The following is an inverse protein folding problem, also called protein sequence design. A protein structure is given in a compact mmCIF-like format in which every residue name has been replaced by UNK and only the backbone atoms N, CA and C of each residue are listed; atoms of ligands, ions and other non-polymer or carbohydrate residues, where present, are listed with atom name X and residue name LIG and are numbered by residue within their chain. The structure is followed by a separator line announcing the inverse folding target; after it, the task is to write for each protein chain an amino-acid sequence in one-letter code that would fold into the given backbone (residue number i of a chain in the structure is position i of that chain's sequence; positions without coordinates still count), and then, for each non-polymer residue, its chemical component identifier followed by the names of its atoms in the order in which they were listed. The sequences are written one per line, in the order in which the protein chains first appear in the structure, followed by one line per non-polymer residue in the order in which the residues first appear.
data_IF_941069214539
#
_entry.id   IF_941069214539
#
_cell.length_a   1.000
_cell.length_b   1.000
_cell.length_c   1.000
_cell.angle_alpha   90.00
_cell.angle_beta   90.00
_cell.angle_gamma   90.00
#
_symmetry.space_group_name_H-M   'P 1'
#
loop_
_entity.id
_entity.type
_entity.pdbx_description
1 polymer ?
#
# COMPACT_ATOMS: atom_id res chain seq x y z
N UNK A 1 2.99 -10.40 16.37
CA UNK A 1 1.78 -10.39 15.31
C UNK A 1 2.61 -9.92 13.84
N UNK A 2 2.98 -10.88 13.39
CA UNK A 2 3.64 -11.02 11.96
C UNK A 2 2.79 -11.64 10.96
N UNK A 3 2.25 -11.19 10.07
CA UNK A 3 2.41 -9.15 9.38
C UNK A 3 1.86 -8.45 10.44
N UNK A 4 2.50 -6.99 10.66
CA UNK A 4 1.60 -5.94 11.28
C UNK A 4 0.54 -6.05 11.26
N UNK A 5 -0.48 -6.18 11.76
CA UNK A 5 -2.35 -5.59 12.01
C UNK A 5 -2.09 -3.94 11.31
N UNK A 6 -2.95 -3.55 9.91
CA UNK A 6 -2.74 -2.20 9.83
C UNK A 6 -4.43 -2.07 9.82
N UNK A 7 -4.93 -1.10 9.93
CA UNK A 7 -5.80 -0.34 10.06
C UNK A 7 -6.41 1.02 9.82
N UNK A 8 -7.44 1.45 10.10
CA UNK A 8 -7.82 2.96 9.44
C UNK A 8 -6.55 3.87 10.70
N UNK A 9 -6.41 3.66 11.52
CA UNK A 9 -4.95 4.59 12.00
C UNK A 9 -3.85 4.59 11.90
N UNK A 10 -3.87 3.64 10.77
CA UNK A 10 -2.33 3.65 10.22
C UNK A 10 -1.91 4.90 8.81
N UNK A 11 -3.40 5.38 8.48
CA UNK A 11 -3.59 6.64 7.49
C UNK A 11 -3.68 7.73 8.53
N UNK A 12 -3.60 7.80 9.42
CA UNK A 12 -2.86 9.55 10.18
C UNK A 12 -1.80 10.09 10.15
N UNK A 13 -2.04 10.81 10.20
CA UNK A 13 -0.98 11.86 10.34
C UNK A 13 0.05 11.67 8.61
N UNK A 14 -0.74 11.33 7.98
CA UNK A 14 0.03 11.32 6.62
C UNK A 14 0.51 12.68 6.02
N UNK A 15 1.46 12.87 5.43
CA UNK A 15 2.04 14.32 5.01
C UNK A 15 1.75 14.68 3.63
N UNK A 16 0.83 15.70 2.67
CA UNK A 16 0.59 15.92 1.71
C UNK A 16 -0.26 14.84 0.88
N UNK A 17 -0.24 14.68 -0.60
CA UNK A 17 -0.45 13.62 -0.98
C UNK A 17 -0.16 11.66 -0.52
N UNK A 18 -1.43 11.30 -0.69
CA UNK A 18 -0.94 9.72 -0.35
C UNK A 18 -0.38 9.37 -1.50
N UNK A 19 -0.98 9.21 -2.71
CA UNK A 19 -0.45 8.67 -3.54
C UNK A 19 -0.53 9.24 -4.95
N UNK A 20 0.53 9.10 -5.77
CA UNK A 20 0.47 9.83 -6.95
C UNK A 20 -0.09 9.26 -8.53
N UNK A 21 0.52 7.69 -8.08
CA UNK A 21 -0.13 6.92 -9.54
C UNK A 21 -0.45 5.68 -9.13
N UNK A 22 -1.83 5.98 -9.64
CA UNK A 22 -2.74 4.97 -10.05
C UNK A 22 -2.88 3.99 -10.67
N UNK A 23 -2.34 2.60 -10.71
CA UNK A 23 -3.05 1.90 -11.70
C UNK A 23 -4.43 2.05 -12.40
N UNK A 24 -4.56 2.14 -13.18
CA UNK A 24 -6.30 1.91 -13.61
C UNK A 24 -6.23 0.58 -14.24
N UNK A 25 -6.30 0.42 -15.25
CA UNK A 25 -6.60 -1.42 -15.82
C UNK A 25 -5.15 -2.13 -15.67
N UNK A 26 -5.53 -3.34 -15.10
CA UNK A 26 -4.76 -4.85 -14.70
C UNK A 26 -5.26 -5.69 -15.03
N UNK A 27 -4.39 -7.03 -15.10
CA UNK A 27 -4.59 -8.22 -15.33
C UNK A 27 -5.07 -8.72 -14.10
N UNK A 28 -6.69 -9.37 -14.00
CA UNK A 28 -6.79 -10.23 -12.94
C UNK A 28 -6.24 -10.91 -11.83
N UNK A 29 -4.64 -11.11 -12.91
CA UNK A 29 -4.26 -11.83 -11.55
C UNK A 29 -3.11 -10.58 -10.37
N UNK A 30 -3.96 -9.57 -10.65
CA UNK A 30 -3.36 -8.58 -9.49
C UNK A 30 -4.45 -8.01 -8.45
N UNK A 31 -4.04 -8.11 -7.57
CA UNK A 31 -4.94 -7.80 -6.12
C UNK A 31 -4.78 -6.55 -5.48
N UNK A 32 -5.66 -5.17 -5.86
CA UNK A 32 -5.22 -4.44 -5.03
C UNK A 32 -6.03 -4.42 -3.79
N UNK A 33 -4.88 -3.87 -3.00
CA UNK A 33 -5.06 -4.03 -1.46
C UNK A 33 -5.43 -2.59 -0.51
N UNK A 34 -5.29 -1.57 -1.05
CA UNK A 34 -5.72 -0.15 -0.73
C UNK A 34 -6.12 0.46 -1.93
N UNK A 35 -7.61 1.05 -1.11
CA UNK A 35 -8.04 2.43 -1.94
C UNK A 35 -8.22 3.51 -1.18
N UNK A 36 -8.47 4.65 -1.77
CA UNK A 36 -8.41 5.91 -0.90
C UNK A 36 -9.33 6.83 -1.78
N UNK A 37 -9.74 7.90 -1.36
CA UNK A 37 -10.37 9.03 -2.06
C UNK A 37 -10.45 10.78 -1.43
N UNK A 38 -10.58 11.38 -2.10
CA UNK A 38 -10.65 12.43 -1.63
C UNK A 38 -12.08 12.89 -0.75
N UNK A 39 -12.03 13.57 0.27
CA UNK A 39 -14.15 13.73 0.19
C UNK A 39 -14.61 14.02 -0.37
N UNK A 40 -15.80 12.95 -0.79
CA UNK A 40 -17.16 13.58 -2.04
C UNK A 40 -16.44 12.68 -3.46
N UNK A 41 -15.27 12.12 -3.12
CA UNK A 41 -14.48 12.00 -4.48
C UNK A 41 -14.95 10.08 -4.72
N UNK A 42 -14.90 9.32 -5.71
CA UNK A 42 -15.35 8.15 -5.66
C UNK A 42 -13.67 7.22 -5.06
N UNK A 43 -13.81 6.33 -4.46
CA UNK A 43 -12.73 5.87 -4.14
C UNK A 43 -11.93 5.23 -5.28
N UNK A 44 -10.53 5.41 -5.19
CA UNK A 44 -9.25 5.12 -6.32
C UNK A 44 -8.62 4.23 -5.69
N UNK A 45 -8.52 2.16 -6.18
CA UNK A 45 -7.46 1.32 -5.86
C UNK A 45 -6.76 1.87 -7.41
N UNK A 46 -5.53 0.75 -6.90
CA UNK A 46 -4.81 0.60 -7.74
C UNK A 46 -2.97 1.30 -7.38
N UNK A 47 -3.08 2.03 -6.17
CA UNK A 47 -1.56 2.79 -5.79
C UNK A 47 -0.90 1.66 -5.12
N UNK A 48 -1.87 0.35 -4.78
CA UNK A 48 -0.98 -0.46 -4.43
C UNK A 48 -1.68 -1.92 -4.69
N UNK A 49 -1.04 -2.39 -5.81
CA UNK A 49 -1.39 -3.98 -6.52
C UNK A 49 -0.06 -5.20 -6.05
N UNK A 50 -0.87 -6.30 -5.49
CA UNK A 50 0.19 -6.91 -6.11
C UNK A 50 -0.18 -8.33 -6.46
N UNK A 51 0.38 -9.49 -7.17
CA UNK A 51 0.53 -10.68 -7.27
C UNK A 51 1.28 -11.43 -7.48
N UNK A 52 1.24 -12.88 -7.05
CA UNK A 52 2.10 -13.95 -6.94
C UNK A 52 2.65 -14.08 -8.64
N UNK A 53 3.73 -13.93 -8.65
CA UNK A 53 4.57 -14.37 -9.69
C UNK A 53 6.14 -15.28 -9.57
N UNK A 54 5.98 -16.24 -10.14
CA UNK A 54 6.65 -17.46 -10.11
C UNK A 54 6.79 -18.19 -8.73
N UNK A 55 8.18 -18.06 -8.22
CA UNK A 55 8.40 -18.01 -6.43
C UNK A 55 8.40 -16.60 -5.61
N UNK A 56 7.81 -15.87 -6.27
CA UNK A 56 7.61 -14.81 -5.93
C UNK A 56 6.64 -13.68 -5.57
N UNK A 57 6.41 -12.40 -4.69
CA UNK A 57 5.21 -11.79 -5.16
C UNK A 57 5.85 -10.09 -5.82
N UNK A 58 5.25 -9.68 -6.18
CA UNK A 58 5.16 -8.63 -7.36
C UNK A 58 4.46 -7.62 -6.81
N UNK A 59 4.87 -6.31 -6.21
CA UNK A 59 4.12 -5.39 -5.48
C UNK A 59 4.60 -4.31 -6.42
N UNK A 60 3.72 -3.44 -6.78
CA UNK A 60 3.43 -2.02 -7.01
C UNK A 60 3.17 -1.17 -6.32
N UNK A 61 4.23 0.10 -5.72
CA UNK A 61 3.71 1.08 -4.78
C UNK A 61 3.32 2.28 -6.11
N UNK A 62 1.94 3.05 -5.85
CA UNK A 62 1.97 4.73 -6.18
C UNK A 62 1.89 5.23 -5.13
N UNK A 63 1.97 4.69 -3.91
CA UNK A 63 2.09 5.18 -2.45
C UNK A 63 2.99 6.58 -2.39
N UNK A 64 2.97 7.61 -2.50
CA UNK A 64 3.74 8.73 -1.83
C UNK A 64 5.09 8.13 -0.64
N UNK A 65 5.58 6.79 -0.58
CA UNK A 65 6.39 6.79 0.64
C UNK A 65 7.70 7.35 0.99
N UNK A 66 7.77 8.58 -0.24
CA UNK A 66 8.93 9.27 -0.18
C UNK A 66 9.04 10.67 0.31
N UNK A 67 7.58 10.58 1.11
CA UNK A 67 7.52 12.12 1.92
C UNK A 67 6.60 11.10 2.92
N UNK A 68 6.24 10.34 3.36
CA UNK A 68 5.90 9.52 4.50
C UNK A 68 6.71 8.92 5.38
N UNK A 69 7.68 8.35 4.79
CA UNK A 69 8.86 7.73 5.15
C UNK A 69 9.92 8.45 5.88
N UNK A 70 10.16 9.85 5.17
CA UNK A 70 11.29 11.00 5.83
C UNK A 70 10.18 11.79 6.84
N UNK A 71 9.06 11.71 7.19
CA UNK A 71 8.57 12.56 7.78
C UNK A 71 7.76 11.76 9.07
N UNK A 72 8.40 10.32 8.94
CA UNK A 72 8.28 10.04 10.45
C UNK A 72 7.08 8.88 10.87
N UNK A 73 6.28 8.82 9.56
CA UNK A 73 4.37 8.32 9.76
C UNK A 73 4.74 7.06 10.16
N UNK A 74 3.81 6.96 11.43
CA UNK A 74 4.42 5.25 12.06
C UNK A 74 3.60 4.23 10.71
N UNK A 75 2.75 4.53 10.69
CA UNK A 75 1.90 3.46 9.77
C UNK A 75 2.07 3.18 8.30
N UNK A 76 3.16 4.44 8.06
CA UNK A 76 3.66 4.18 6.42
C UNK A 76 4.86 3.12 6.92
N UNK A 77 5.59 3.19 8.11
CA UNK A 77 6.71 2.50 8.38
C UNK A 77 5.96 0.95 8.90
N UNK A 78 4.96 0.66 9.39
CA UNK A 78 3.99 -0.64 9.13
C UNK A 78 4.14 -1.10 7.79
N UNK A 79 3.26 -0.48 7.17
CA UNK A 79 2.69 -0.97 6.12
C UNK A 79 4.48 -1.17 4.83
N UNK A 80 4.77 -0.51 5.07
CA UNK A 80 6.50 -0.99 4.35
C UNK A 80 6.85 -2.10 4.87
N UNK A 81 7.06 -1.86 5.79
CA UNK A 81 7.87 -3.78 6.76
C UNK A 81 7.03 -4.32 6.04
N UNK A 82 5.66 -4.71 6.16
CA UNK A 82 5.18 -6.02 5.51
C UNK A 82 4.82 -5.66 4.05
N UNK A 83 4.95 -5.08 3.50
CA UNK A 83 5.24 -5.05 1.83
C UNK A 83 6.61 -5.79 1.37
N UNK A 84 7.79 -5.41 2.19
CA UNK A 84 9.33 -6.23 1.93
C UNK A 84 9.44 -7.27 2.79
N UNK A 85 8.82 -7.24 3.95
CA UNK A 85 8.86 -8.87 4.94
C UNK A 85 8.71 -10.06 4.00
N UNK A 86 9.15 -11.21 4.38
CA UNK A 86 9.25 -12.43 3.89
C UNK A 86 7.60 -12.95 4.16
N UNK A 87 6.72 -13.19 3.47
CA UNK A 87 5.73 -13.95 4.22
C UNK A 87 6.41 -15.55 4.58
N UNK A 88 5.94 -15.44 6.04
CA UNK A 88 6.25 -16.59 6.29
C UNK A 88 5.62 -17.84 5.60
N UNK A 89 6.01 -18.78 5.64
CA UNK A 89 5.80 -19.96 5.26
C UNK A 89 3.81 -20.42 5.73
N UNK A 90 2.86 -20.31 5.23
CA UNK A 90 1.60 -20.15 5.65
C UNK A 90 1.66 -21.52 5.57
#
# INVERSE_FOLDING_TARGET
NTPNAITTADFEGWVQERGLYFVGDHDPRYTALIAWNDPGEEPLDGALITCEHGKGRYVYTGISFFRELPAGVPGAYRLFANLISSRAAQ
#
